data_IF_013004652199
#
_entry.id   IF_013004652199
#
_cell.length_a   1.000
_cell.length_b   1.000
_cell.length_c   1.000
_cell.angle_alpha   90.00
_cell.angle_beta   90.00
_cell.angle_gamma   90.00
#
_symmetry.space_group_name_H-M   'P 1'
#
loop_
_entity.id
_entity.type
_entity.pdbx_description
1 polymer ?
#
# COMPACT_ATOMS: atom_id res chain seq x y z
N UNK A 1 12.83 -5.99 -2.14
CA UNK A 1 11.68 -6.90 -0.66
C UNK A 1 11.02 -5.98 0.37
N UNK A 2 10.82 -6.21 1.03
CA UNK A 2 10.22 -5.13 2.22
C UNK A 2 10.46 -5.86 3.32
N UNK A 3 10.19 -4.87 4.59
CA UNK A 3 11.23 -5.13 5.72
C UNK A 3 10.79 -5.50 6.70
N UNK A 4 11.69 -6.39 7.98
CA UNK A 4 10.64 -6.40 8.93
C UNK A 4 11.67 -4.89 9.61
N UNK A 5 11.00 -4.25 10.16
CA UNK A 5 11.70 -2.75 11.01
C UNK A 5 12.87 -3.26 11.87
N UNK A 6 13.87 -2.56 11.85
CA UNK A 6 15.24 -2.90 12.71
C UNK A 6 14.11 -2.24 14.49
N UNK A 7 13.26 -1.53 14.00
CA UNK A 7 12.65 -0.94 15.44
C UNK A 7 11.35 -1.94 16.06
N UNK A 8 11.00 -3.20 15.98
CA UNK A 8 10.14 -3.53 16.67
C UNK A 8 9.92 -2.99 18.27
N UNK A 9 9.36 -1.97 18.17
CA UNK A 9 9.16 -1.30 19.57
C UNK A 9 7.97 -2.32 19.98
N UNK A 10 8.24 -3.29 21.28
CA UNK A 10 7.13 -3.77 22.11
C UNK A 10 6.27 -3.54 22.16
N UNK A 11 4.88 -4.27 21.90
CA UNK A 11 3.48 -3.29 22.05
C UNK A 11 3.64 -3.07 23.51
N UNK A 12 3.74 -1.93 23.80
CA UNK A 12 3.35 -1.39 25.24
C UNK A 12 1.83 -1.12 24.84
N UNK A 13 0.94 -2.05 26.27
CA UNK A 13 -0.31 -2.19 25.87
C UNK A 13 -1.11 -1.33 26.34
N UNK A 14 -0.37 -0.08 27.24
CA UNK A 14 -0.88 1.09 27.34
C UNK A 14 -0.49 2.47 26.56
N UNK A 15 0.35 2.31 25.50
CA UNK A 15 0.77 3.15 24.53
C UNK A 15 -0.34 2.84 23.53
N UNK A 16 -0.54 4.43 22.51
CA UNK A 16 -1.86 4.02 21.41
C UNK A 16 -0.55 3.58 20.06
N UNK A 17 -1.52 2.54 19.53
CA UNK A 17 -0.74 1.95 18.51
C UNK A 17 -0.27 3.21 17.25
N UNK A 18 0.47 3.10 16.73
CA UNK A 18 0.86 3.99 15.46
C UNK A 18 -0.41 3.96 14.03
N UNK A 19 -1.16 4.78 13.55
CA UNK A 19 -1.67 4.44 12.41
C UNK A 19 -1.05 5.39 10.95
N UNK A 20 -1.44 4.94 9.69
CA UNK A 20 -0.63 5.58 8.45
C UNK A 20 -1.63 6.96 8.69
N UNK A 21 -1.31 7.97 9.57
CA UNK A 21 -1.73 9.08 10.23
C UNK A 21 -0.53 9.81 9.05
N UNK A 22 -0.89 10.04 7.30
CA UNK A 22 0.15 10.82 6.92
C UNK A 22 0.80 11.61 7.44
N UNK A 23 2.32 12.23 7.28
CA UNK A 23 2.75 13.41 7.87
C UNK A 23 2.23 14.64 7.34
N UNK A 24 1.79 14.32 5.82
CA UNK A 24 1.42 15.49 4.54
C UNK A 24 0.07 15.89 4.93
N UNK A 25 -0.45 14.85 4.97
CA UNK A 25 -1.83 15.31 5.18
C UNK A 25 -2.28 14.42 6.68
N UNK A 26 -2.17 15.03 7.69
CA UNK A 26 -2.63 13.89 8.97
C UNK A 26 -4.16 13.91 9.56
N UNK A 27 -4.67 13.15 8.82
CA UNK A 27 -6.35 12.93 8.66
C UNK A 27 -6.83 12.06 8.89
N UNK A 28 -7.57 11.82 9.81
CA UNK A 28 -8.05 10.46 10.70
C UNK A 28 -8.91 9.73 9.81
N UNK A 29 -8.73 9.36 8.66
CA UNK A 29 -9.42 8.53 8.05
C UNK A 29 -10.00 6.96 8.64
N UNK A 30 -9.40 6.65 9.78
CA UNK A 30 -10.23 5.94 10.41
C UNK A 30 -11.25 5.70 11.01
N UNK A 31 -10.68 7.23 12.16
CA UNK A 31 -11.95 8.17 13.04
C UNK A 31 -13.19 8.41 12.00
N UNK A 32 -12.58 8.81 10.87
CA UNK A 32 -13.73 9.49 9.80
C UNK A 32 -15.21 8.37 9.22
N UNK A 33 -14.26 7.31 8.68
CA UNK A 33 -14.82 6.16 8.33
C UNK A 33 -15.36 5.23 9.63
N UNK A 34 -15.31 5.51 10.60
CA UNK A 34 -15.91 4.47 11.72
C UNK A 34 -16.83 5.61 12.46
N UNK A 35 -16.67 6.98 11.91
CA UNK A 35 -17.83 7.70 12.52
C UNK A 35 -19.51 7.37 12.83
N UNK A 36 -20.45 7.47 13.45
CA UNK A 36 -22.01 6.85 12.81
C UNK A 36 -22.42 7.65 12.45
N UNK A 37 -22.48 9.07 12.22
CA UNK A 37 -23.09 9.94 11.40
C UNK A 37 -22.75 9.62 9.62
N UNK A 38 -21.65 8.57 9.72
CA UNK A 38 -21.34 8.23 8.04
C UNK A 38 -20.56 9.37 7.39
N UNK A 39 -20.36 9.39 5.78
CA UNK A 39 -19.17 10.24 5.24
C UNK A 39 -20.12 11.72 4.91
N UNK A 40 -21.37 11.74 4.72
CA UNK A 40 -22.15 13.18 4.34
C UNK A 40 -23.42 12.45 3.63
N UNK A 41 -23.56 13.76 3.42
CA UNK A 41 -24.89 13.61 2.16
C UNK A 41 -24.97 14.38 1.05
N UNK A 42 -26.11 13.60 0.06
CA UNK A 42 -26.02 14.32 -1.12
C UNK A 42 -27.76 15.27 -1.06
N UNK A 43 -27.73 15.79 -1.64
CA UNK A 43 -29.26 16.58 -1.38
C UNK A 43 -30.28 15.75 -2.56
N UNK A 44 -31.64 15.57 -2.16
CA UNK A 44 -31.87 14.81 -2.54
C UNK A 44 -32.44 14.93 -4.30
N UNK A 45 -32.70 16.06 -4.55
CA UNK A 45 -32.70 16.26 -6.06
C UNK A 45 -31.38 15.70 -7.19
N UNK A 46 -30.31 15.07 -5.90
CA UNK A 46 -28.94 14.66 -6.90
C UNK A 46 -28.75 12.98 -6.96
N UNK A 47 -29.83 12.32 -5.85
CA UNK A 47 -30.09 10.69 -5.95
C UNK A 47 -30.12 10.59 -7.26
N UNK A 48 -28.69 8.98 -7.47
CA UNK A 48 -29.13 8.36 -8.73
C UNK A 48 -28.61 9.16 -9.54
N UNK A 49 -27.55 10.21 -9.57
CA UNK A 49 -26.90 11.16 -10.04
C UNK A 49 -25.63 10.02 -10.78
N UNK A 50 -25.14 10.04 -12.08
CA UNK A 50 -24.20 8.98 -12.07
C UNK A 50 -23.04 9.94 -12.18
N UNK A 51 -21.88 8.98 -11.77
CA UNK A 51 -20.80 9.34 -11.41
C UNK A 51 -19.71 8.42 -12.14
N UNK A 52 -18.49 8.61 -13.40
CA UNK A 52 -17.98 8.11 -13.72
C UNK A 52 -16.74 7.80 -12.72
N UNK A 53 -16.51 6.33 -13.01
CA UNK A 53 -15.35 5.40 -11.99
C UNK A 53 -14.11 4.92 -12.60
N UNK A 54 -13.23 5.36 -13.45
CA UNK A 54 -12.39 4.81 -14.34
C UNK A 54 -11.06 4.06 -13.63
N UNK A 55 -11.51 2.68 -13.63
CA UNK A 55 -10.16 1.88 -13.16
C UNK A 55 -11.01 0.87 -12.00
N UNK A 56 -11.27 -0.21 -12.04
CA UNK A 56 -11.96 -1.00 -10.95
C UNK A 56 -11.46 -1.85 -10.25
N UNK A 57 -9.39 -1.23 -9.64
CA UNK A 57 -9.04 -1.18 -8.68
C UNK A 57 -9.27 -0.89 -7.04
N UNK A 58 -8.70 -1.29 -6.19
CA UNK A 58 -9.23 -0.86 -4.59
C UNK A 58 -9.78 0.54 -4.76
N UNK A 59 -8.78 1.70 -5.04
CA UNK A 59 -9.43 2.99 -5.07
C UNK A 59 -10.93 3.43 -6.10
N UNK A 60 -10.88 2.60 -6.78
CA UNK A 60 -11.96 3.20 -7.88
C UNK A 60 -13.45 2.56 -6.82
N UNK A 61 -12.94 1.12 -6.39
CA UNK A 61 -13.82 0.39 -5.74
C UNK A 61 -14.45 1.24 -4.20
N UNK A 62 -13.60 1.43 -3.91
CA UNK A 62 -13.92 2.52 -2.41
C UNK A 62 -14.93 3.41 -3.24
N UNK A 63 -14.09 4.52 -3.67
CA UNK A 63 -14.67 5.29 -4.49
C UNK A 63 -16.15 4.57 -4.70
N UNK A 64 -16.66 4.28 -5.29
CA UNK A 64 -18.08 3.66 -6.10
C UNK A 64 -18.75 3.21 -4.93
N UNK A 65 -17.65 2.14 -4.18
CA UNK A 65 -19.11 1.85 -2.69
C UNK A 65 -19.40 2.69 -1.97
N UNK A 66 -18.47 3.64 -1.63
CA UNK A 66 -18.93 5.28 -0.66
C UNK A 66 -19.98 6.31 -1.44
N UNK A 67 -19.81 6.05 -2.83
CA UNK A 67 -20.98 7.05 -3.64
C UNK A 67 -22.19 6.31 -3.60
N UNK A 68 -21.96 5.07 -3.88
CA UNK A 68 -23.26 3.98 -3.77
C UNK A 68 -24.16 4.43 -1.92
N UNK A 69 -23.27 4.34 -0.85
CA UNK A 69 -23.79 4.56 0.07
C UNK A 69 -24.59 5.72 0.25
N UNK A 70 -24.31 6.96 -0.34
CA UNK A 70 -24.28 8.55 -0.20
C UNK A 70 -25.61 8.50 -1.28
N UNK A 71 -25.95 7.39 -2.35
CA UNK A 71 -27.17 7.46 -3.05
C UNK A 71 -27.06 7.62 -4.44
N UNK A 72 -25.43 8.12 -4.52
CA UNK A 72 -25.43 8.16 -6.29
C UNK A 72 -25.15 7.24 -7.00
N UNK A 73 -24.85 7.20 -8.15
CA UNK A 73 -25.11 5.80 -9.09
C UNK A 73 -23.43 6.05 -9.77
N UNK A 74 -22.50 5.22 -9.19
CA UNK A 74 -21.19 5.36 -9.75
C UNK A 74 -21.16 4.10 -11.14
N UNK A 75 -20.63 4.42 -12.09
CA UNK A 75 -20.50 4.00 -13.30
C UNK A 75 -19.15 3.35 -13.52
N UNK A 76 -18.59 2.40 -12.89
CA UNK A 76 -17.22 1.91 -13.23
C UNK A 76 -17.16 1.22 -14.39
N UNK A 77 -15.84 1.80 -14.63
CA UNK A 77 -14.58 1.18 -16.04
C UNK A 77 -13.70 0.15 -15.49
N UNK A 78 -13.52 -0.72 -16.19
CA UNK A 78 -12.30 -1.47 -16.34
C UNK A 78 -11.91 -1.70 -17.52
N UNK A 79 -10.50 -1.55 -17.56
CA UNK A 79 -9.98 -2.31 -19.23
C UNK A 79 -9.37 -3.85 -19.41
N UNK A 80 -9.38 -4.19 -18.00
CA UNK A 80 -8.42 -5.79 -17.54
C UNK A 80 -9.87 -6.72 -16.64
N UNK A 81 -9.47 -6.19 -15.15
CA UNK A 81 -10.45 -7.20 -14.67
C UNK A 81 -10.45 -6.58 -13.28
N UNK A 82 -11.52 -6.71 -12.63
CA UNK A 82 -11.49 -6.24 -10.97
C UNK A 82 -10.39 -6.52 -10.20
N UNK A 83 -9.91 -5.46 -9.36
CA UNK A 83 -9.07 -5.68 -8.27
C UNK A 83 -7.57 -4.84 -8.58
N UNK A 84 -6.98 -4.80 -9.82
CA UNK A 84 -5.92 -3.91 -10.08
C UNK A 84 -4.94 -4.49 -9.69
N UNK A 85 -4.14 -4.16 -9.12
CA UNK A 85 -3.04 -4.53 -8.31
C UNK A 85 -3.48 -5.34 -7.38
N UNK A 86 -4.38 -4.84 -7.01
CA UNK A 86 -5.06 -6.60 -5.81
C UNK A 86 -5.05 -7.89 -6.42
N UNK A 87 -4.56 -8.16 -6.94
CA UNK A 87 -4.31 -9.67 -7.89
C UNK A 87 -3.96 -10.79 -7.55
N UNK A 88 -4.58 -11.72 -7.35
CA UNK A 88 -4.47 -13.30 -7.02
C UNK A 88 -4.71 -14.28 -8.13
N UNK A 89 -3.45 -15.02 -8.12
CA UNK A 89 -3.65 -16.41 -8.90
C UNK A 89 -3.80 -17.37 -8.54
N UNK A 90 -4.22 -18.46 -8.70
CA UNK A 90 -4.35 -19.78 -8.36
C UNK A 90 -3.31 -20.67 -9.30
N UNK A 91 -3.13 -21.85 -8.55
CA UNK A 91 -2.37 -22.54 -9.54
C UNK A 91 -3.75 -23.84 -10.02
N UNK A 92 -3.56 -24.63 -11.47
CA UNK A 92 -4.28 -25.31 -11.63
C UNK A 92 -4.81 -26.31 -11.28
N UNK A 93 -3.62 -27.01 -10.77
CA UNK A 93 -3.80 -28.35 -10.14
C UNK A 93 -4.41 -28.61 -8.34
N UNK A 94 -4.28 -27.12 -7.77
CA UNK A 94 -4.60 -26.59 -6.60
C UNK A 94 -5.34 -25.01 -6.52
N UNK A 95 -6.58 -24.95 -6.60
CA UNK A 95 -7.51 -23.66 -7.10
C UNK A 95 -7.25 -23.26 -5.67
N UNK A 96 -7.49 -23.39 -4.94
CA UNK A 96 -7.25 -23.12 -2.76
C UNK A 96 -6.39 -22.42 -2.66
N UNK A 97 -4.80 -22.75 -3.25
CA UNK A 97 -3.53 -22.78 -3.44
C UNK A 97 -3.13 -21.34 -3.95
N UNK A 98 -3.45 -20.33 -3.35
CA UNK A 98 -2.94 -18.68 -3.85
C UNK A 98 -1.30 -18.38 -3.77
N UNK A 99 -1.21 -16.94 -4.93
CA UNK A 99 0.04 -16.26 -5.17
C UNK A 99 -0.67 -14.83 -5.36
N UNK A 100 -0.38 -13.81 -4.42
CA UNK A 100 -0.62 -12.48 -4.99
C UNK A 100 0.33 -11.97 -5.42
N UNK A 101 -0.13 -11.85 -7.11
CA UNK A 101 1.07 -11.33 -7.71
C UNK A 101 1.36 -9.72 -7.69
N UNK A 102 0.59 -9.19 -6.84
CA UNK A 102 0.57 -7.16 -6.54
C UNK A 102 0.77 -7.14 -5.06
N UNK A 103 -0.08 -6.73 -3.70
CA UNK A 103 -0.11 -6.35 -2.90
C UNK A 103 -0.16 -7.84 -2.15
N UNK A 104 0.18 -7.98 -0.98
CA UNK A 104 0.47 -9.51 -0.54
C UNK A 104 0.70 -8.85 0.77
N UNK A 105 1.38 -7.85 1.12
CA UNK A 105 1.64 -7.58 2.70
C UNK A 105 1.04 -6.43 3.10
N UNK A 106 -0.27 -6.17 4.14
CA UNK A 106 -0.62 -5.12 4.89
C UNK A 106 -0.08 -4.81 6.12
N UNK A 107 0.66 -3.02 6.29
CA UNK A 107 0.81 -3.38 7.63
C UNK A 107 -0.43 -3.06 8.44
N UNK A 108 -0.49 -3.33 9.76
CA UNK A 108 -1.92 -3.15 10.85
C UNK A 108 -1.63 -2.09 10.90
N UNK A 109 -0.81 -0.40 10.82
CA UNK A 109 -1.13 0.73 10.85
C UNK A 109 -2.19 1.00 9.63
N UNK A 110 -2.23 0.34 8.62
CA UNK A 110 -3.18 1.07 7.24
C UNK A 110 -4.38 1.09 8.07
N UNK A 111 -4.69 1.67 8.84
CA UNK A 111 -6.41 1.45 9.33
C UNK A 111 -7.56 1.64 8.44
N UNK A 112 -7.54 2.47 7.61
CA UNK A 112 -8.03 2.58 6.38
C UNK A 112 -8.72 1.49 5.35
N UNK A 113 -7.66 0.78 5.24
CA UNK A 113 -7.50 -0.38 4.45
C UNK A 113 -8.39 -1.26 5.16
N UNK A 114 -8.13 -1.79 6.47
CA UNK A 114 -8.27 -2.65 7.40
C UNK A 114 -10.22 -2.41 8.04
N UNK A 115 -10.03 -1.20 8.03
CA UNK A 115 -11.86 -0.95 8.08
C UNK A 115 -12.60 -1.50 7.04
N UNK A 116 -12.02 -1.62 5.51
CA UNK A 116 -12.95 -2.57 4.61
C UNK A 116 -12.50 -4.03 4.16
N UNK A 117 -11.45 -4.12 4.92
CA UNK A 117 -10.93 -5.68 5.07
C UNK A 117 -12.36 -6.34 6.55
N UNK A 118 -12.46 -5.55 7.71
CA UNK A 118 -12.93 -6.24 8.59
C UNK A 118 -14.45 -6.12 8.67
N UNK A 119 -14.90 -4.74 7.34
CA UNK A 119 -16.65 -4.80 7.47
C UNK A 119 -16.88 -5.71 6.46
N UNK A 120 -15.65 -6.51 5.65
CA UNK A 120 -16.24 -7.46 4.53
C UNK A 120 -15.99 -8.78 5.22
N UNK A 121 -15.32 -9.33 6.63
CA UNK A 121 -15.54 -9.86 7.40
C UNK A 121 -14.19 -11.25 6.59
N UNK A 122 -13.30 -10.64 6.29
CA UNK A 122 -12.08 -11.26 5.33
C UNK A 122 -10.94 -11.51 6.42
N UNK A 123 -10.55 -12.72 6.44
CA UNK A 123 -9.46 -13.36 7.64
C UNK A 123 -8.55 -12.89 7.05
N UNK A 124 -7.52 -12.35 7.96
CA UNK A 124 -6.03 -12.32 7.70
C UNK A 124 -5.12 -13.14 8.66
N UNK A 125 -4.13 -13.08 8.28
CA UNK A 125 -2.83 -13.83 9.59
C UNK A 125 -2.19 -12.88 9.35
N UNK A 126 -1.02 -13.12 10.06
CA UNK A 126 0.60 -12.60 10.03
C UNK A 126 1.18 -12.96 8.90
N UNK A 127 2.31 -12.25 8.07
CA UNK A 127 2.91 -12.49 6.95
C UNK A 127 4.11 -12.83 7.59
N UNK A 128 5.05 -14.23 6.95
CA UNK A 128 6.08 -14.80 7.05
C UNK A 128 6.75 -13.95 6.57
N UNK A 129 7.31 -12.37 7.02
CA UNK A 129 8.41 -11.68 6.92
C UNK A 129 9.87 -12.43 7.67
N UNK A 130 10.85 -11.95 7.04
CA UNK A 130 12.35 -12.74 7.77
C UNK A 130 12.17 -12.48 9.11
N UNK A 131 12.67 -13.07 10.31
CA UNK A 131 12.88 -13.16 11.28
C UNK A 131 11.66 -12.90 12.70
N UNK A 132 10.49 -12.56 11.81
CA UNK A 132 9.40 -12.73 12.55
C UNK A 132 8.66 -13.47 13.58
N UNK A 133 7.74 -13.27 14.53
CA UNK A 133 7.29 -14.69 15.23
C UNK A 133 7.11 -15.89 14.47
N UNK A 134 6.39 -15.75 13.41
CA UNK A 134 5.18 -16.69 12.42
C UNK A 134 6.55 -17.36 11.42
N UNK A 135 7.97 -16.84 11.77
CA UNK A 135 9.00 -17.48 10.62
C UNK A 135 9.71 -18.24 11.02
N UNK A 136 10.17 -19.39 10.85
CA UNK A 136 10.60 -20.25 11.75
C UNK A 136 12.24 -20.07 11.94
N UNK A 137 12.60 -19.51 10.49
CA UNK A 137 14.24 -19.23 10.47
C UNK A 137 14.10 -18.85 9.23
N UNK A 138 15.04 -17.71 9.32
CA UNK A 138 15.68 -16.76 8.21
C UNK A 138 17.23 -16.94 7.87
N UNK A 139 17.99 -17.02 6.63
CA UNK A 139 19.10 -16.79 5.63
C UNK A 139 19.47 -15.95 5.26
N UNK A 140 20.51 -14.71 5.33
CA UNK A 140 20.63 -14.54 4.70
C UNK A 140 21.85 -14.59 4.33
N UNK A 141 22.06 -14.45 2.38
CA UNK A 141 23.55 -15.03 2.26
C UNK A 141 23.81 -13.20 1.70
N UNK A 142 25.21 -13.00 1.91
CA UNK A 142 25.87 -11.40 1.89
C UNK A 142 27.22 -12.04 1.86
N UNK A 143 28.02 -11.34 0.49
CA UNK A 143 29.55 -11.37 0.24
C UNK A 143 29.75 -13.18 0.37
N UNK A 144 28.55 -13.74 -0.08
CA UNK A 144 29.62 -15.55 -0.80
C UNK A 144 28.97 -16.39 0.63
N UNK A 145 29.06 -15.37 2.13
CA UNK A 145 28.83 -16.08 3.24
C UNK A 145 27.12 -16.05 3.46
N UNK A 146 26.95 -17.88 3.93
CA UNK A 146 25.75 -17.55 4.65
C UNK A 146 25.37 -17.45 6.17
N UNK A 147 24.73 -16.87 6.53
CA UNK A 147 24.22 -16.41 7.94
C UNK A 147 22.66 -17.38 8.88
N UNK A 148 22.55 -18.26 9.23
CA UNK A 148 21.15 -18.71 9.37
C UNK A 148 21.11 -18.00 10.93
N UNK A 149 19.75 -17.57 10.92
CA UNK A 149 19.11 -17.42 12.68
C UNK A 149 17.72 -17.79 12.55
N UNK A 150 16.98 -18.04 14.31
CA UNK A 150 15.73 -18.27 14.04
C UNK A 150 15.39 -16.96 14.94
N UNK A 151 16.11 -16.31 15.42
CA UNK A 151 16.44 -15.18 16.22
C UNK A 151 17.39 -13.92 15.95
N UNK A 152 16.88 -12.67 16.34
CA UNK A 152 17.80 -11.52 15.79
C UNK A 152 19.22 -11.60 16.52
N UNK A 153 19.00 -12.78 17.76
CA UNK A 153 20.33 -12.81 18.46
C UNK A 153 21.17 -13.76 17.34
N UNK A 154 21.17 -14.77 17.17
CA UNK A 154 21.72 -15.63 16.53
C UNK A 154 22.81 -15.22 14.87
N UNK A 155 22.38 -13.91 14.30
CA UNK A 155 23.29 -13.26 13.44
C UNK A 155 24.62 -12.69 14.31
N UNK A 156 25.62 -12.45 13.44
CA UNK A 156 26.64 -12.08 13.77
C UNK A 156 26.62 -10.62 14.15
N UNK A 157 27.04 -9.41 15.33
CA UNK A 157 27.32 -8.16 15.35
C UNK A 157 27.00 -7.16 14.50
N UNK A 158 27.83 -8.01 13.61
CA UNK A 158 27.75 -6.64 12.33
C UNK A 158 26.41 -6.21 11.68
N UNK A 159 25.26 -7.23 11.82
CA UNK A 159 24.14 -6.81 11.80
C UNK A 159 23.39 -5.99 12.10
N UNK A 160 23.38 -5.90 13.75
CA UNK A 160 23.22 -5.26 14.82
C UNK A 160 23.53 -3.71 14.68
N UNK A 161 25.05 -3.80 14.58
CA UNK A 161 25.88 -2.27 14.36
C UNK A 161 25.03 -1.73 12.86
N UNK A 162 24.45 -2.20 11.96
CA UNK A 162 23.77 -1.87 10.56
C UNK A 162 22.54 -1.51 11.17
N UNK A 163 21.99 -2.00 11.88
CA UNK A 163 20.37 -1.61 12.61
C UNK A 163 21.04 -0.10 13.35
N UNK A 164 22.14 -0.29 14.32
CA UNK A 164 22.00 0.71 15.49
C UNK A 164 22.17 2.17 14.57
N UNK A 165 23.38 2.16 13.57
CA UNK A 165 23.90 2.96 12.46
C UNK A 165 22.23 3.52 11.90
N UNK A 166 21.42 2.64 11.25
CA UNK A 166 20.13 3.67 11.03
C UNK A 166 19.34 3.82 11.70
N UNK A 167 18.88 3.71 12.76
CA UNK A 167 18.10 3.82 14.37
C UNK A 167 18.92 5.68 14.85
N UNK A 168 19.99 5.55 15.00
CA UNK A 168 20.83 6.31 15.02
C UNK A 168 20.59 7.65 13.84
N UNK A 169 21.31 7.47 12.86
CA UNK A 169 20.47 7.90 11.55
C UNK A 169 18.92 8.54 11.18
N UNK A 170 18.08 7.72 11.31
CA UNK A 170 16.98 8.95 11.79
C UNK A 170 16.61 9.05 13.11
N UNK A 171 17.02 8.88 13.57
CA UNK A 171 17.00 10.20 15.29
C UNK A 171 17.67 11.13 15.28
N UNK A 172 18.55 11.14 14.67
CA UNK A 172 19.45 12.87 14.57
C UNK A 172 18.96 13.43 13.12
N UNK A 173 18.89 12.81 11.66
CA UNK A 173 18.93 13.27 11.13
C UNK A 173 17.18 13.36 10.63
N UNK A 174 16.31 13.07 11.25
CA UNK A 174 14.43 13.26 10.61
C UNK A 174 13.86 13.30 12.22
N UNK A 175 14.51 13.54 13.37
CA UNK A 175 13.15 13.84 14.65
C UNK A 175 12.71 12.32 14.63
N UNK A 176 12.95 10.98 14.56
CA UNK A 176 12.09 9.93 14.36
C UNK A 176 11.05 9.76 15.92
N UNK A 177 11.67 9.52 17.18
CA UNK A 177 11.61 9.59 17.89
C UNK A 177 10.04 10.48 18.27
N UNK A 178 10.30 11.55 18.19
CA UNK A 178 9.59 12.92 18.17
C UNK A 178 8.38 12.84 17.32
N UNK A 179 8.36 12.42 15.87
CA UNK A 179 7.23 11.88 14.94
C UNK A 179 6.32 10.94 15.54
N UNK A 180 7.22 9.75 15.96
CA UNK A 180 6.11 8.87 16.11
C UNK A 180 5.67 9.11 17.46
N UNK A 181 6.07 9.87 18.69
CA UNK A 181 5.29 10.02 19.48
C UNK A 181 4.05 11.07 19.25
N UNK A 182 4.03 12.12 18.33
CA UNK A 182 3.36 12.60 17.64
C UNK A 182 1.98 12.06 17.24
N UNK A 183 2.84 10.84 16.46
CA UNK A 183 1.67 10.44 15.68
C UNK A 183 0.80 9.45 16.07
N UNK A 184 1.62 8.97 17.31
CA UNK A 184 0.55 8.03 18.37
C UNK A 184 -0.68 8.74 19.15
N UNK A 185 -0.19 10.22 19.18
CA UNK A 185 -0.83 10.74 20.23
C UNK A 185 -1.82 11.90 19.09
N UNK A 186 -2.09 11.69 18.04
CA UNK A 186 -2.57 12.03 16.50
C UNK A 186 -2.11 13.81 16.68
N UNK A 187 -1.39 14.39 17.39
CA UNK A 187 -0.25 16.01 17.60
C UNK A 187 -0.71 16.47 16.15
N UNK A 188 -1.04 16.33 15.26
CA UNK A 188 -1.60 17.28 14.02
C UNK A 188 -0.54 18.49 14.30
N UNK A 189 -0.72 19.65 14.91
CA UNK A 189 0.13 20.41 15.29
C UNK A 189 2.21 20.25 15.08
N UNK A 190 2.31 19.53 16.16
CA UNK A 190 3.47 18.80 16.17
C UNK A 190 4.23 18.17 14.86
N UNK A 191 3.17 17.28 14.20
CA UNK A 191 3.47 16.42 13.46
C UNK A 191 3.99 17.40 11.91
N UNK A 192 2.96 18.26 12.14
CA UNK A 192 2.74 19.75 11.06
C UNK A 192 4.71 20.14 11.03
N UNK A 193 5.19 20.48 12.22
CA UNK A 193 5.84 21.25 12.63
C UNK A 193 6.76 20.47 12.16
N UNK A 194 7.56 19.42 12.64
CA UNK A 194 8.27 18.09 12.29
C UNK A 194 8.32 18.36 10.42
N UNK A 195 7.36 17.63 10.07
CA UNK A 195 7.42 17.56 9.09
C UNK A 195 7.70 18.71 7.78
N UNK A 196 7.10 19.43 8.09
CA UNK A 196 7.09 20.75 6.93
C UNK A 196 8.67 21.46 7.13
N UNK A 197 9.58 21.36 8.29
CA UNK A 197 10.91 21.39 8.50
C UNK A 197 11.65 20.28 7.51
N UNK A 198 11.30 19.46 7.51
CA UNK A 198 12.47 17.96 7.11
C UNK A 198 12.01 18.27 5.01
N UNK A 199 10.67 18.35 5.08
CA UNK A 199 9.94 18.45 3.31
C UNK A 199 10.99 19.47 2.51
N UNK A 200 11.17 20.74 3.34
CA UNK A 200 12.18 21.79 2.96
C UNK A 200 13.74 21.35 3.03
N UNK A 201 14.34 20.31 3.60
CA UNK A 201 15.67 19.80 3.83
C UNK A 201 15.75 18.54 3.12
N UNK A 202 14.82 17.61 2.84
CA UNK A 202 14.83 16.35 2.53
C UNK A 202 14.04 16.30 0.97
N UNK A 203 13.75 17.01 0.74
CA UNK A 203 12.59 16.87 -0.93
C UNK A 203 13.71 16.26 -2.02
N UNK A 204 14.51 17.15 -1.92
CA UNK A 204 16.29 16.91 -2.98
C UNK A 204 17.10 15.86 -2.72
N UNK A 205 16.95 15.23 -1.45
CA UNK A 205 18.01 14.50 -0.94
C UNK A 205 17.68 12.79 -1.30
N UNK A 206 18.21 12.25 -2.22
CA UNK A 206 18.00 10.15 -1.72
C UNK A 206 18.17 9.84 -0.61
N UNK A 207 17.14 8.97 -0.76
CA UNK A 207 17.50 7.66 0.46
C UNK A 207 19.11 7.59 0.98
N UNK A 208 19.91 7.63 -0.57
CA UNK A 208 21.28 7.05 -0.61
C UNK A 208 22.55 8.21 0.29
N UNK A 209 21.76 9.48 -0.29
CA UNK A 209 22.11 10.46 0.07
C UNK A 209 21.86 10.83 1.87
N UNK A 210 20.90 10.26 2.03
CA UNK A 210 21.04 10.83 4.20
C UNK A 210 21.69 9.35 4.58
N UNK A 211 21.51 8.43 3.93
CA UNK A 211 22.29 7.50 4.48
C UNK A 211 24.00 7.95 4.89
N UNK A 212 24.44 7.90 3.66
CA UNK A 212 25.89 8.37 3.19
C UNK A 212 26.75 9.36 4.20
N UNK A 213 25.35 10.43 4.01
CA UNK A 213 25.83 11.95 4.56
C UNK A 213 26.02 11.57 6.20
N UNK A 214 24.97 11.26 6.89
CA UNK A 214 24.62 10.37 8.27
C UNK A 214 25.88 10.20 9.31
N UNK A 215 26.25 10.94 10.37
CA UNK A 215 27.37 10.10 11.16
C UNK A 215 27.48 8.91 11.15
N UNK A 216 26.14 8.52 11.42
CA UNK A 216 26.25 6.77 11.95
C UNK A 216 26.77 6.33 10.95
N UNK A 217 26.29 6.64 9.65
CA UNK A 217 27.22 5.91 8.62
C UNK A 217 28.46 6.26 8.01
N UNK A 218 29.08 7.20 8.50
CA UNK A 218 30.46 7.56 8.18
C UNK A 218 31.43 7.26 9.10
N UNK A 219 31.01 6.81 10.30
CA UNK A 219 32.04 6.52 11.34
C UNK A 219 31.59 4.64 10.82
N UNK A 220 31.08 4.30 9.59
CA UNK A 220 31.41 2.92 9.57
C UNK A 220 31.62 2.68 8.74
N UNK A 221 32.31 1.18 8.01
CA UNK A 221 32.65 0.93 6.84
C UNK A 221 31.90 1.18 5.75
N UNK A 222 32.34 1.11 4.25
CA UNK A 222 31.35 1.06 3.01
C UNK A 222 30.32 -0.46 3.59
N UNK A 223 31.18 -1.55 3.76
CA UNK A 223 30.54 -2.69 3.33
C UNK A 223 29.01 -2.85 4.16
N UNK A 224 29.03 -1.80 6.11
CA UNK A 224 27.93 -1.54 6.33
C UNK A 224 26.99 -0.94 5.29
N UNK A 225 26.84 0.31 4.59
CA UNK A 225 26.31 0.75 4.18
C UNK A 225 25.62 0.11 2.73
N UNK A 226 26.60 -1.01 1.92
CA UNK A 226 26.02 -2.11 1.02
C UNK A 226 25.15 -3.20 1.68
N UNK A 227 25.56 -3.93 3.39
CA UNK A 227 25.08 -4.49 3.72
C UNK A 227 23.41 -3.81 3.85
N UNK A 228 23.44 -2.78 4.26
CA UNK A 228 21.94 -2.00 4.67
C UNK A 228 21.38 -2.30 2.73
N UNK A 229 21.94 -1.73 2.24
CA UNK A 229 21.05 -1.59 1.06
C UNK A 229 20.84 -3.44 0.58
N UNK A 230 21.38 -4.52 0.45
CA UNK A 230 21.13 -5.52 -0.03
C UNK A 230 20.53 -6.45 0.87
N UNK A 231 20.28 -5.85 2.59
CA UNK A 231 19.65 -7.07 3.11
C UNK A 231 19.08 -6.30 4.16
N UNK A 232 18.87 -5.05 4.34
CA UNK A 232 19.27 -4.03 5.41
C UNK A 232 19.82 -4.73 6.78
N UNK A 233 19.08 -4.93 7.48
CA UNK A 233 19.15 -4.95 8.66
C UNK A 233 19.32 -6.83 9.24
N UNK A 234 18.89 -7.70 7.76
CA UNK A 234 18.56 -9.21 7.91
C UNK A 234 17.05 -9.83 7.96
N UNK A 235 16.08 -8.42 7.60
CA UNK A 235 14.92 -8.49 6.87
C UNK A 235 14.29 -8.11 5.70
N UNK A 236 15.45 -7.51 4.58
CA UNK A 236 15.33 -7.17 3.56
C UNK A 236 15.79 -5.67 2.98
N UNK A 237 16.39 -6.19 1.70
CA UNK A 237 17.47 -5.00 1.33
C UNK A 237 16.42 -3.50 0.92
N UNK A 238 16.66 -2.49 1.20
CA UNK A 238 16.70 -0.96 0.89
C UNK A 238 16.93 -0.44 -0.53
N UNK A 239 17.96 -1.18 -1.44
CA UNK A 239 18.25 -0.59 -2.51
C UNK A 239 17.70 -0.16 -3.31
N UNK A 240 17.20 -0.99 -3.52
CA UNK A 240 15.59 -0.52 -5.33
C UNK A 240 15.21 1.31 -4.47
N UNK A 241 15.39 1.14 -3.31
CA UNK A 241 14.71 2.60 -2.46
C UNK A 241 15.75 3.80 -2.78
N UNK A 242 17.15 3.32 -2.80
CA UNK A 242 18.30 4.35 -2.69
C UNK A 242 18.34 5.95 -3.37
N UNK A 243 17.36 5.66 -4.97
CA UNK A 243 17.08 6.73 -5.50
C UNK A 243 16.23 7.42 -5.23
N UNK A 244 15.07 6.98 -4.46
CA UNK A 244 13.91 7.67 -4.24
C UNK A 244 14.58 9.19 -3.10
N UNK A 245 13.31 10.07 -3.15
CA UNK A 245 13.41 11.26 -2.20
C UNK A 245 13.20 10.28 -1.04
N UNK A 246 14.02 10.88 0.19
CA UNK A 246 14.17 10.49 1.47
C UNK A 246 12.95 10.54 2.34
N UNK A 247 12.08 11.54 1.40
CA UNK A 247 10.70 11.80 2.06
C UNK A 247 9.91 10.69 2.24
N UNK A 248 10.23 9.90 1.01
CA UNK A 248 8.96 8.84 0.68
C UNK A 248 9.41 7.09 2.09
N UNK A 249 10.43 7.14 2.35
CA UNK A 249 11.44 6.08 2.93
C UNK A 249 10.79 7.15 4.15
N UNK A 250 10.82 8.11 4.98
CA UNK A 250 10.29 8.71 6.28
C UNK A 250 8.40 8.64 6.00
N UNK A 251 7.94 8.43 5.36
CA UNK A 251 6.58 8.49 5.26
C UNK A 251 6.23 6.72 5.55
N UNK A 252 7.10 6.11 5.21
CA UNK A 252 7.13 4.21 5.35
C UNK A 252 7.86 4.25 6.70
N UNK A 253 8.62 4.71 7.31
CA UNK A 253 9.04 4.40 8.65
C UNK A 253 8.36 4.74 9.98
N UNK A 254 7.98 6.22 9.96
CA UNK A 254 7.04 6.94 10.69
C UNK A 254 5.62 6.63 11.09
N UNK A 255 5.31 5.59 9.73
CA UNK A 255 4.15 5.05 10.09
C UNK A 255 3.98 3.63 9.99
N UNK A 256 4.58 2.87 10.58
CA UNK A 256 5.05 1.02 10.21
C UNK A 256 4.51 0.67 9.46
N UNK A 257 4.78 1.35 8.33
CA UNK A 257 4.31 0.64 6.74
C UNK A 257 5.38 -0.27 6.69
N UNK A 258 6.55 -0.77 7.19
CA UNK A 258 7.18 -1.84 6.77
C UNK A 258 7.60 -2.68 8.18
N UNK A 259 6.21 -2.34 9.01
CA UNK A 259 6.01 -3.55 9.92
C UNK A 259 4.93 -3.85 10.14
N UNK A 260 4.54 -5.39 10.78
CA UNK A 260 3.60 -6.27 11.49
C UNK A 260 2.70 -6.20 10.77
N UNK A 261 3.20 -6.96 9.10
CA UNK A 261 2.34 -7.08 8.16
C UNK A 261 1.49 -8.55 8.20
N UNK A 262 0.07 -8.12 7.63
CA UNK A 262 -0.88 -9.49 7.48
C UNK A 262 -1.02 -9.64 5.81
N UNK A 263 -1.28 -10.96 5.41
CA UNK A 263 -2.15 -11.24 4.56
C UNK A 263 -3.66 -11.44 4.50
N UNK A 264 -4.30 -11.35 3.36
CA UNK A 264 -5.47 -11.61 3.46
C UNK A 264 -5.67 -13.11 2.90
N UNK A 265 -6.38 -13.98 3.60
CA UNK A 265 -6.41 -16.07 3.57
C UNK A 265 -7.26 -15.35 2.57
N UNK A 266 -6.87 -16.52 1.14
CA UNK A 266 -7.52 -16.67 -0.10
C UNK A 266 -6.99 -15.93 -0.66
N UNK A 267 -6.11 -14.68 -0.28
CA UNK A 267 -5.95 -14.24 -1.81
C UNK A 267 -6.12 -12.14 -1.28
N UNK A 268 -5.55 -11.34 -1.79
CA UNK A 268 -5.92 -9.88 -1.27
C UNK A 268 -6.73 -9.24 -2.47
N UNK A 269 -6.96 -10.58 -3.60
CA UNK A 269 -8.28 -10.11 -5.12
C UNK A 269 -9.30 -10.03 -4.18
N UNK A 270 -9.46 -10.96 -3.16
CA UNK A 270 -10.36 -10.74 -2.28
C UNK A 270 -11.61 -9.61 -1.64
N UNK A 271 -10.40 -8.84 -1.14
CA UNK A 271 -11.00 -7.18 -1.07
C UNK A 271 -11.46 -6.69 -1.70
N UNK A 272 -11.06 -6.31 -3.22
CA UNK A 272 -11.94 -5.43 -4.42
C UNK A 272 -13.37 -6.15 -4.69
N UNK A 273 -12.70 -8.05 -4.96
CA UNK A 273 -14.35 -8.75 -5.37
C UNK A 273 -15.45 -8.68 -3.94
N UNK A 274 -14.97 -8.74 -3.10
CA UNK A 274 -15.95 -8.36 -2.01
C UNK A 274 -16.47 -6.39 -1.72
N UNK A 275 -15.94 -6.06 -2.06
CA UNK A 275 -16.74 -4.16 -2.24
C UNK A 275 -17.31 -4.45 -3.62
N UNK A 276 -17.29 -4.90 -4.51
CA UNK A 276 -17.94 -5.16 -5.87
C UNK A 276 -19.25 -6.17 -5.41
N UNK A 277 -19.37 -7.26 -4.74
CA UNK A 277 -20.55 -7.65 -4.43
C UNK A 277 -21.17 -7.13 -3.32
N UNK A 278 -20.13 -6.36 -1.97
CA UNK A 278 -21.31 -6.42 -0.88
C UNK A 278 -22.61 -5.37 -0.65
N UNK A 279 -23.40 -5.26 -0.43
CA UNK A 279 -24.43 -4.41 -0.34
C UNK A 279 -24.41 -3.75 1.12
N UNK A 280 -23.61 -2.44 1.39
CA UNK A 280 -24.09 -1.91 2.29
C UNK A 280 -25.66 -1.83 3.12
N UNK A 281 -25.59 -1.84 4.25
CA UNK A 281 -26.41 -2.35 5.23
C UNK A 281 -27.54 -0.63 5.12
N UNK A 282 -26.82 0.88 5.45
CA UNK A 282 -27.19 1.78 5.35
C UNK A 282 -26.98 2.75 4.01
N UNK A 283 -27.95 2.62 2.72
CA UNK A 283 -28.26 3.49 1.80
C UNK A 283 -28.72 4.50 1.60
N UNK A 284 -28.20 5.99 1.18
CA UNK A 284 -29.57 6.41 0.97
C UNK A 284 -30.33 5.53 -0.80
N UNK A 285 -30.96 6.73 -1.07
CA UNK A 285 -31.66 6.31 -2.56
C UNK A 285 -32.04 4.70 -3.14
N UNK A 286 -31.35 3.71 -2.51
CA UNK A 286 -31.30 2.81 -3.05
C UNK A 286 -31.75 1.19 -2.10
N UNK A 287 -32.68 0.65 -2.92
CA UNK A 287 -32.98 -0.63 -2.16
C UNK A 287 -32.64 -1.58 -1.56
N UNK A 288 -32.88 -1.93 -0.33
CA UNK A 288 -31.89 -3.23 0.05
C UNK A 288 -31.19 -4.25 -0.85
N UNK A 289 -30.17 -4.47 -0.06
CA UNK A 289 -29.27 -5.63 -1.23
C UNK A 289 -28.87 -4.88 -2.28
N UNK A 290 -28.91 -3.82 -2.99
CA UNK A 290 -28.15 -3.13 -3.73
C UNK A 290 -26.21 -3.36 -3.66
N UNK A 291 -25.96 -3.77 -4.54
CA UNK A 291 -24.72 -3.58 -4.18
C UNK A 291 -24.13 -2.70 -5.90
N UNK A 292 -22.31 -2.77 -6.16
CA UNK A 292 -21.70 -2.39 -7.22
C UNK A 292 -21.96 -3.42 -8.25
N UNK A 293 -22.21 -4.49 -8.07
CA UNK A 293 -22.39 -5.76 -8.76
C UNK A 293 -24.04 -5.45 -9.58
N UNK A 294 -24.84 -5.55 -8.37
CA UNK A 294 -26.29 -5.40 -9.25
C UNK A 294 -26.36 -3.91 -9.62
N UNK A 295 -25.68 -2.97 -9.78
CA UNK A 295 -25.99 -1.71 -9.91
C UNK A 295 -25.70 -2.10 -11.82
N UNK A 296 -24.66 -2.83 -11.92
CA UNK A 296 -23.94 -2.73 -12.89
C UNK A 296 -24.40 -4.04 -13.78
N UNK A 297 -25.36 -4.76 -13.26
CA UNK A 297 -26.08 -6.00 -14.58
C UNK A 297 -24.89 -6.84 -13.99
N UNK A 298 -23.59 -7.02 -13.22
CA UNK A 298 -23.03 -8.08 -12.82
C UNK A 298 -21.14 -7.32 -13.08
N UNK A 299 -21.09 -6.46 -13.71
CA UNK A 299 -19.72 -6.33 -14.33
C UNK A 299 -19.33 -4.89 -14.60
N UNK A 300 -18.59 -4.16 -14.66
CA UNK A 300 -18.13 -2.83 -15.12
C UNK A 300 -18.28 -2.38 -16.50
N UNK A 301 -18.58 -1.57 -17.12
CA UNK A 301 -17.99 -1.06 -18.07
C UNK A 301 -16.90 -1.75 -18.74
N UNK A 302 -16.65 -1.13 -20.12
CA UNK A 302 -15.80 -1.66 -20.94
C UNK A 302 -14.34 -0.39 -21.02
N UNK A 303 -13.19 -0.60 -21.71
CA UNK A 303 -12.22 -0.10 -21.37
C UNK A 303 -12.27 1.35 -21.85
N UNK A 304 -11.75 2.69 -21.18
CA UNK A 304 -12.12 3.77 -21.20
C UNK A 304 -10.60 4.53 -22.85
N UNK A 305 -11.28 5.15 -24.00
CA UNK A 305 -10.30 5.05 -24.70
C UNK A 305 -10.29 6.78 -24.88
N UNK A 306 -11.60 7.84 -24.25
CA UNK A 306 -11.11 9.43 -24.39
C UNK A 306 -12.20 9.48 -23.45
N UNK A 307 -11.09 10.77 -22.32
CA UNK A 307 -12.09 11.25 -21.52
C UNK A 307 -12.32 13.07 -22.13
N UNK A 308 -13.57 14.01 -22.05
CA UNK A 308 -13.30 14.75 -22.84
C UNK A 308 -14.45 15.72 -21.84
N UNK A 309 -15.10 17.04 -22.17
CA UNK A 309 -15.69 17.41 -21.92
C UNK A 309 -16.06 18.24 -22.55
N UNK A 310 -17.52 17.77 -22.86
CA UNK A 310 -18.91 17.97 -23.62
C UNK A 310 -19.16 19.35 -23.25
N UNK A 311 -19.71 20.26 -24.60
CA UNK A 311 -20.56 21.78 -24.77
C UNK A 311 -21.00 22.14 -23.16
N UNK A 312 -21.72 21.45 -22.46
CA UNK A 312 -22.37 21.71 -21.60
C UNK A 312 -21.79 21.70 -19.85
N UNK A 313 -20.58 21.72 -20.53
CA UNK A 313 -19.83 21.37 -18.92
C UNK A 313 -19.46 19.93 -17.84
N UNK A 314 -20.77 19.16 -18.56
CA UNK A 314 -20.57 17.82 -17.89
C UNK A 314 -18.81 16.57 -18.70
N UNK A 315 -18.74 16.10 -18.33
CA UNK A 315 -17.60 15.14 -18.72
C UNK A 315 -17.72 13.99 -19.97
N UNK A 316 -17.35 13.90 -20.99
CA UNK A 316 -17.98 12.38 -21.63
C UNK A 316 -16.54 11.66 -21.75
N UNK A 317 -16.93 10.06 -21.54
CA UNK A 317 -16.26 9.21 -21.64
C UNK A 317 -16.75 8.74 -22.35
N UNK A 318 -16.09 8.07 -23.45
CA UNK A 318 -15.73 7.36 -24.26
C UNK A 318 -15.07 6.04 -24.15
N UNK A 319 -16.23 4.82 -24.55
CA UNK A 319 -14.95 3.33 -24.25
C UNK A 319 -14.43 2.90 -25.78
N UNK A 320 -13.71 1.76 -25.60
CA UNK A 320 -12.71 1.61 -26.65
C UNK A 320 -13.51 1.30 -28.06
N UNK A 321 -14.58 0.72 -27.84
CA UNK A 321 -15.77 0.26 -28.81
C UNK A 321 -16.41 1.16 -29.17
N UNK A 322 -16.90 2.59 -28.65
CA UNK A 322 -17.50 3.73 -29.26
C UNK A 322 -18.67 4.15 -28.20
N UNK A 323 -19.38 3.40 -27.34
CA UNK A 323 -20.31 3.98 -26.73
C UNK A 323 -19.53 4.84 -26.16
N UNK A 324 -20.29 6.46 -25.82
CA UNK A 324 -19.95 7.52 -25.37
C UNK A 324 -21.00 7.80 -24.09
N UNK A 325 -20.51 8.37 -23.26
CA UNK A 325 -21.64 8.82 -22.14
C UNK A 325 -21.18 9.81 -21.58
N UNK A 326 -21.88 11.02 -21.10
CA UNK A 326 -21.70 12.35 -20.53
C UNK A 326 -22.15 12.11 -18.97
N UNK A 327 -21.46 12.49 -18.06
CA UNK A 327 -21.32 12.33 -16.34
C UNK A 327 -21.13 13.91 -15.78
N UNK A 328 -22.12 14.18 -14.81
CA UNK A 328 -21.55 15.12 -14.22
C UNK A 328 -19.83 15.10 -13.40
N UNK A 329 -19.32 14.10 -12.99
CA UNK A 329 -18.13 14.25 -12.47
C UNK A 329 -17.27 12.56 -12.77
N UNK A 330 -16.04 12.79 -13.02
CA UNK A 330 -15.55 11.87 -13.37
C UNK A 330 -14.62 11.79 -12.12
N UNK A 331 -13.81 10.35 -11.86
CA UNK A 331 -13.11 10.01 -10.91
C UNK A 331 -12.26 8.80 -12.02
N UNK A 332 -10.60 9.38 -11.67
CA UNK A 332 -9.68 8.47 -12.55
C UNK A 332 -9.00 7.59 -11.47
N UNK A 333 -8.70 6.62 -11.66
CA UNK A 333 -7.79 5.66 -10.76
C UNK A 333 -6.79 4.86 -11.35
N UNK A 334 -6.61 4.99 -12.67
CA UNK A 334 -5.39 5.02 -13.29
C UNK A 334 -4.44 5.50 -13.10
N UNK A 335 -3.30 4.48 -13.00
CA UNK A 335 -1.71 5.45 -12.94
C UNK A 335 -1.60 6.07 -14.03
N UNK A 336 -1.24 7.49 -13.40
CA UNK A 336 -1.46 8.50 -14.02
C UNK A 336 -1.13 8.84 -15.26
N UNK A 337 0.16 8.37 -16.06
CA UNK A 337 0.49 8.77 -17.15
C UNK A 337 -0.37 8.14 -18.43
N UNK A 338 -1.11 7.12 -18.01
CA UNK A 338 -2.01 6.27 -18.68
C UNK A 338 -2.91 7.13 -19.59
N UNK A 339 -3.28 8.49 -18.39
CA UNK A 339 -3.93 9.62 -19.14
C UNK A 339 -3.30 10.71 -19.99
N UNK A 340 -2.18 10.55 -20.42
CA UNK A 340 -1.38 10.67 -21.68
C UNK A 340 -0.91 10.30 -22.33
N UNK A 341 -0.83 8.74 -22.12
CA UNK A 341 -0.24 7.60 -23.25
C UNK A 341 -1.39 6.49 -23.54
N UNK A 342 -2.36 6.31 -23.20
CA UNK A 342 -3.32 5.63 -23.72
C UNK A 342 -4.83 5.87 -24.14
N UNK A 343 -5.15 7.10 -22.98
CA UNK A 343 -6.28 7.57 -22.87
C UNK A 343 -6.22 8.45 -24.02
N UNK A 344 -6.99 8.87 -24.73
CA UNK A 344 -7.00 10.78 -25.20
C UNK A 344 -7.34 11.55 -24.21
N UNK A 345 -7.32 11.93 -23.11
CA UNK A 345 -7.90 12.79 -22.69
C UNK A 345 -7.73 14.29 -22.91
N UNK A 346 -8.57 15.26 -22.79
CA UNK A 346 -8.62 16.91 -23.33
C UNK A 346 -7.81 17.10 -22.35
N UNK A 347 -6.64 17.76 -22.78
CA UNK A 347 -5.39 18.61 -22.10
C UNK A 347 -6.08 19.80 -21.38
N UNK A 348 -7.84 20.26 -21.43
CA UNK A 348 -8.09 21.31 -20.82
C UNK A 348 -9.11 20.66 -19.84
N UNK A 349 -8.67 19.56 -19.59
CA UNK A 349 -9.29 19.25 -17.80
C UNK A 349 -8.09 19.30 -16.80
N UNK A 350 -7.08 19.30 -17.33
CA UNK A 350 -5.71 19.70 -16.29
C UNK A 350 -5.76 21.06 -16.46
N UNK A 351 -4.86 21.64 -15.32
CA UNK A 351 -4.30 22.94 -15.29
C UNK A 351 -2.08 22.01 -16.19
N UNK A 352 -1.76 22.98 -16.68
CA UNK A 352 -0.70 22.90 -16.77
C UNK A 352 0.66 21.90 -16.10
N UNK A 353 0.32 22.62 -15.06
CA UNK A 353 1.58 22.16 -13.30
C UNK A 353 0.78 20.52 -13.40
N UNK A 354 -0.45 20.41 -13.59
CA UNK A 354 -0.98 18.86 -12.97
C UNK A 354 -0.65 18.07 -14.11
N UNK A 355 -0.50 18.72 -15.40
CA UNK A 355 0.02 17.63 -16.19
C UNK A 355 1.38 17.50 -16.42
N UNK A 356 2.11 18.11 -15.78
CA UNK A 356 3.82 18.25 -15.74
C UNK A 356 4.09 17.40 -14.73
N UNK A 357 2.92 16.97 -13.34
CA UNK A 357 3.10 16.18 -12.20
C UNK A 357 2.66 14.63 -12.68
N UNK A 358 1.64 14.78 -13.69
CA UNK A 358 1.36 13.78 -14.72
C UNK A 358 2.10 12.92 -15.24
N UNK A 359 3.06 13.76 -16.11
CA UNK A 359 3.95 13.25 -16.88
C UNK A 359 5.31 12.80 -16.18
N UNK A 360 5.75 13.18 -14.85
CA UNK A 360 7.03 13.45 -14.46
C UNK A 360 6.92 12.35 -13.42
N UNK A 361 5.80 11.71 -12.91
CA UNK A 361 5.22 10.93 -11.99
C UNK A 361 6.54 9.46 -12.52
N UNK A 362 7.25 9.04 -11.82
CA UNK A 362 8.17 7.47 -12.36
C UNK A 362 7.67 6.31 -11.40
N UNK A 363 7.43 5.09 -12.37
CA UNK A 363 6.62 4.30 -11.99
C UNK A 363 7.63 2.70 -11.97
N UNK A 364 8.31 2.33 -10.25
CA UNK A 364 9.25 1.48 -10.32
C UNK A 364 8.83 -0.28 -11.03
N UNK A 365 9.47 -0.81 -11.48
CA UNK A 365 9.55 -2.13 -11.91
C UNK A 365 9.71 -3.03 -10.79
N UNK A 366 8.54 -4.42 -10.73
CA UNK A 366 8.56 -5.50 -10.14
C UNK A 366 8.10 -6.92 -10.60
N UNK A 367 9.00 -7.65 -10.03
CA UNK A 367 8.94 -9.24 -10.57
C UNK A 367 8.25 -10.37 -9.66
N UNK A 368 7.51 -10.92 -9.99
CA UNK A 368 7.52 -12.12 -8.73
C UNK A 368 7.16 -13.40 -9.41
N UNK A 369 7.72 -14.39 -8.77
CA UNK A 369 8.36 -15.70 -9.48
C UNK A 369 7.52 -16.66 -8.17
N UNK A 370 6.17 -17.57 -8.47
CA UNK A 370 5.63 -18.19 -7.45
C UNK A 370 5.75 -19.74 -7.76
N UNK A 371 6.22 -20.60 -7.10
CA UNK A 371 6.08 -22.26 -7.33
C UNK A 371 5.32 -22.49 -6.23
N UNK A 372 4.55 -23.55 -6.98
CA UNK A 372 3.64 -24.38 -5.99
C UNK A 372 4.30 -25.66 -5.53
N UNK A 373 4.65 -25.98 -4.05
CA UNK A 373 5.11 -27.66 -3.58
C UNK A 373 4.28 -28.29 -2.62
N UNK A 374 4.25 -29.55 -3.17
CA UNK A 374 3.57 -30.85 -2.57
C UNK A 374 3.06 -30.42 -1.07
N UNK A 375 4.69 -30.23 0.15
CA UNK A 375 4.27 -29.56 1.52
C UNK A 375 5.14 -28.89 2.04
N UNK A 376 5.48 -28.15 3.16
CA UNK A 376 6.09 -27.22 3.30
C UNK A 376 7.34 -27.87 4.23
N UNK A 377 8.08 -28.19 3.00
CA UNK A 377 9.29 -29.13 3.45
C UNK A 377 10.36 -28.43 4.10
N UNK A 378 10.18 -27.46 3.55
CA UNK A 378 11.06 -26.24 4.74
C UNK A 378 10.90 -26.06 6.14
N UNK A 379 9.88 -26.89 6.51
CA UNK A 379 9.87 -27.31 7.98
C UNK A 379 10.11 -28.80 8.39
N UNK A 380 11.16 -29.07 7.69
CA UNK A 380 11.76 -30.42 8.05
C UNK A 380 13.37 -29.90 8.89
N UNK A 381 13.75 -30.91 9.55
CA UNK A 381 14.84 -30.47 10.29
C UNK A 381 16.15 -31.25 9.05
N UNK A 382 17.06 -30.57 9.17
CA UNK A 382 18.28 -31.70 8.58
C UNK A 382 19.06 -32.02 9.57
N UNK A 383 18.96 -33.07 9.82
CA UNK A 383 19.92 -34.06 10.96
C UNK A 383 21.06 -34.12 11.41
N UNK A 384 21.70 -33.68 10.29
CA UNK A 384 23.52 -33.17 10.45
C UNK A 384 23.90 -31.52 10.92
N UNK A 385 22.98 -30.76 10.85
CA UNK A 385 23.22 -29.26 11.28
C UNK A 385 21.79 -29.15 12.08
N UNK A 386 21.05 -29.45 12.42
CA UNK A 386 19.89 -29.37 13.88
C UNK A 386 19.10 -27.91 12.93
N UNK A 387 19.54 -27.61 11.63
CA UNK A 387 18.56 -26.41 11.00
C UNK A 387 17.71 -26.77 9.96
N UNK A 388 16.30 -26.03 9.80
CA UNK A 388 15.51 -26.08 9.10
C UNK A 388 16.40 -26.29 7.18
N UNK A 389 16.00 -27.19 6.62
CA UNK A 389 16.38 -27.66 5.57
C UNK A 389 15.94 -26.39 4.22
N UNK A 390 15.61 -25.45 4.93
CA UNK A 390 14.99 -24.29 3.71
C UNK A 390 14.36 -23.33 4.41
N UNK A 391 15.04 -22.16 5.03
CA UNK A 391 14.58 -20.77 5.23
C UNK A 391 14.17 -19.50 4.54
N UNK A 392 13.13 -18.77 5.10
CA UNK A 392 13.14 -17.02 4.73
C UNK A 392 14.66 -16.72 4.22
N UNK A 393 14.01 -15.83 3.51
CA UNK A 393 15.82 -14.92 2.76
C UNK A 393 14.88 -13.66 2.84
#
# INVERSE_FOLDING_TARGET
MTVATPLPRPRDPDEPPISMLNPDFPFSYDEYLSHPAGLGQVPEQLLGTEVAVIGAGLSGLVAAYELLGLGLKPVVFESDRIGGRLRTASFESAPDVVADLGGMRFPESGRAFYHYVDLLGLATRAFPNPLADVTPSTVIELGGESFYAETPDDLPAFFGEVSDAWKRALREGAAFDEMQDALRRRDVPRIKEIWNRLVKTLDEETFYGFISRSAAFREKSFTHREAFGQVGFGSGGWDTDFTNSMLEILRVVYTDADDRHRRILGGAQRLPDALWTHAPADMAHWPEGTSLSSLHSGAPRGAVAAIKRSPDGSIEITEKWGATKTFAAAIVTCQSWLLSARIDTEERLFAPEMWTAIERSHYMQSSKTFVMVDRPFWNDIDPATGRHVLSMT
#
